data_IF_791259905324
#
_entry.id   IF_791259905324
#
_cell.length_a   1.000
_cell.length_b   1.000
_cell.length_c   1.000
_cell.angle_alpha   90.00
_cell.angle_beta   90.00
_cell.angle_gamma   90.00
#
_symmetry.space_group_name_H-M   'P 1'
#
loop_
_entity.id
_entity.type
_entity.pdbx_description
1 polymer ?
#
# COMPACT_ATOMS: atom_id res chain seq x y z
N UNK A 1 14.59 -4.08 9.15
CA UNK A 1 13.92 -5.16 8.21
C UNK A 1 13.67 -4.54 7.09
N UNK A 2 14.70 -4.37 6.06
CA UNK A 2 14.18 -3.78 4.76
C UNK A 2 13.54 -4.67 3.45
N UNK A 3 13.63 -5.95 4.13
CA UNK A 3 13.36 -7.08 2.72
C UNK A 3 12.18 -7.12 2.27
N UNK A 4 11.13 -6.45 2.77
CA UNK A 4 9.76 -7.04 2.28
C UNK A 4 8.76 -5.59 1.97
N UNK A 5 9.79 -4.59 2.19
CA UNK A 5 8.84 -3.23 2.17
C UNK A 5 9.10 -2.24 0.60
N UNK A 6 8.57 -2.70 0.14
CA UNK A 6 8.54 -1.85 -1.78
C UNK A 6 7.64 -0.50 -1.67
N UNK A 7 7.99 0.42 -2.07
CA UNK A 7 6.95 1.25 -2.76
C UNK A 7 6.33 0.50 -4.00
N UNK A 8 4.74 0.80 -3.71
CA UNK A 8 3.93 0.41 -5.45
C UNK A 8 3.61 1.45 -6.04
N UNK A 9 4.31 3.08 -5.59
CA UNK A 9 3.61 3.71 -6.82
C UNK A 9 5.00 3.87 -7.54
N UNK A 10 5.09 4.24 -8.80
CA UNK A 10 6.49 4.53 -9.25
C UNK A 10 6.06 5.56 -9.92
N UNK A 11 7.20 6.69 -10.29
CA UNK A 11 7.31 7.42 -11.43
C UNK A 11 7.97 7.03 -12.98
N UNK A 12 6.84 7.07 -13.78
CA UNK A 12 7.40 6.17 -14.88
C UNK A 12 7.83 7.46 -15.98
N UNK A 13 8.76 7.03 -17.29
CA UNK A 13 8.93 7.76 -17.99
C UNK A 13 7.86 8.67 -18.57
N UNK A 14 7.80 10.04 -19.35
CA UNK A 14 6.98 10.27 -19.74
C UNK A 14 6.33 9.40 -21.04
N UNK A 15 4.76 9.58 -20.97
CA UNK A 15 3.66 9.23 -22.00
C UNK A 15 4.39 7.61 -21.90
N UNK A 16 4.18 7.19 -20.97
CA UNK A 16 4.29 5.77 -21.00
C UNK A 16 3.16 4.76 -20.25
N UNK A 17 2.45 6.33 -19.39
CA UNK A 17 1.45 5.68 -18.50
C UNK A 17 -0.03 5.65 -19.32
N UNK A 18 -0.76 5.01 -19.41
CA UNK A 18 -2.36 5.22 -20.30
C UNK A 18 -2.94 6.32 -19.53
N UNK A 19 -3.81 6.88 -20.23
CA UNK A 19 -4.85 8.05 -20.17
C UNK A 19 -5.48 7.17 -18.62
N UNK A 20 -5.71 8.17 -17.54
CA UNK A 20 -6.48 8.27 -16.69
C UNK A 20 -7.98 8.18 -16.92
N UNK A 21 -9.02 7.74 -15.80
CA UNK A 21 -10.27 8.01 -16.27
C UNK A 21 -10.76 9.65 -16.52
N UNK A 22 -9.86 10.27 -16.52
CA UNK A 22 -10.16 11.82 -16.62
C UNK A 22 -9.44 12.56 -18.16
N UNK A 23 -9.09 11.20 -18.84
CA UNK A 23 -8.10 12.03 -20.15
C UNK A 23 -7.02 12.52 -19.87
N UNK A 24 -6.45 12.47 -18.75
CA UNK A 24 -5.16 13.13 -18.31
C UNK A 24 -4.02 11.70 -18.35
N UNK A 25 -2.61 12.20 -18.58
CA UNK A 25 -1.75 11.38 -18.28
C UNK A 25 -1.29 11.62 -16.80
N UNK A 26 -0.75 10.34 -16.24
CA UNK A 26 0.15 10.93 -14.67
C UNK A 26 1.07 10.65 -14.60
N UNK A 27 1.86 10.81 -13.86
CA UNK A 27 3.20 10.81 -13.55
C UNK A 27 3.98 9.18 -13.30
N UNK A 28 2.80 9.12 -11.98
CA UNK A 28 2.94 8.20 -10.85
C UNK A 28 1.76 6.99 -11.61
N UNK A 29 2.15 6.05 -11.39
CA UNK A 29 1.83 4.22 -12.08
C UNK A 29 1.82 4.22 -10.47
N UNK A 30 0.06 2.95 -10.35
CA UNK A 30 0.48 2.43 -9.20
C UNK A 30 0.27 0.71 -8.97
N UNK A 31 1.32 -0.28 -8.85
CA UNK A 31 1.85 -1.47 -9.32
C UNK A 31 2.11 -1.22 -11.21
N UNK A 32 3.24 -0.90 -11.56
CA UNK A 32 3.47 -0.80 -12.64
C UNK A 32 4.12 -2.58 -12.62
N UNK A 33 4.47 -2.68 -13.95
CA UNK A 33 4.77 -4.15 -14.71
C UNK A 33 6.18 -4.29 -13.54
N UNK A 34 6.38 -5.23 -13.22
CA UNK A 34 7.65 -5.39 -12.87
C UNK A 34 9.29 -5.22 -13.56
N UNK A 35 10.10 -4.84 -13.71
CA UNK A 35 10.95 -5.20 -15.03
C UNK A 35 10.74 -4.01 -15.41
N UNK A 36 9.84 -3.22 -15.72
CA UNK A 36 9.76 -2.62 -16.80
C UNK A 36 11.14 -1.46 -17.43
N UNK A 37 10.89 -1.65 -18.43
CA UNK A 37 12.15 -0.36 -18.73
C UNK A 37 11.54 1.10 -18.87
N UNK A 38 10.55 1.26 -18.53
CA UNK A 38 9.88 2.48 -18.01
C UNK A 38 9.72 2.88 -16.50
N UNK A 39 10.50 2.07 -15.67
CA UNK A 39 10.27 2.50 -14.41
C UNK A 39 11.80 3.68 -14.21
N UNK A 40 11.40 4.93 -13.43
CA UNK A 40 12.34 5.78 -13.10
C UNK A 40 13.14 5.50 -11.69
N UNK A 41 11.72 5.65 -10.64
CA UNK A 41 11.93 5.67 -9.14
C UNK A 41 10.58 5.66 -8.61
N UNK A 42 11.03 4.97 -7.16
CA UNK A 42 9.68 5.16 -6.48
C UNK A 42 9.15 6.55 -6.36
N UNK A 43 8.13 6.27 -6.40
CA UNK A 43 7.30 8.04 -6.09
C UNK A 43 7.29 7.99 -4.45
N UNK A 44 7.94 7.87 -3.64
CA UNK A 44 8.48 8.10 -1.88
C UNK A 44 9.39 6.93 -1.05
N UNK A 45 9.51 7.49 -0.11
CA UNK A 45 10.58 6.37 0.57
C UNK A 45 9.53 5.27 1.18
N UNK A 46 10.44 4.40 1.80
CA UNK A 46 9.89 3.69 2.51
C UNK A 46 10.26 3.40 4.29
N UNK A 47 9.13 2.06 4.65
CA UNK A 47 9.18 2.43 6.58
C UNK A 47 10.02 1.06 6.56
N UNK A 48 11.02 0.75 6.54
CA UNK A 48 11.41 -0.51 7.06
C UNK A 48 11.33 -0.99 8.94
N UNK A 49 10.68 -0.61 9.35
CA UNK A 49 10.86 -0.73 11.17
C UNK A 49 10.04 -1.37 11.52
N UNK A 50 10.59 -2.21 12.23
CA UNK A 50 9.59 -2.81 13.14
C UNK A 50 9.59 -2.53 14.39
N UNK A 51 8.26 -2.64 15.05
CA UNK A 51 8.33 -1.78 16.60
C UNK A 51 7.72 -3.02 17.35
N UNK A 52 8.04 -3.27 18.21
CA UNK A 52 7.02 -4.36 19.11
C UNK A 52 6.45 -4.08 20.64
N UNK A 53 5.79 -3.86 20.93
CA UNK A 53 5.32 -3.77 22.61
C UNK A 53 5.23 -5.29 23.07
N UNK A 54 5.65 -5.90 23.96
CA UNK A 54 5.69 -6.97 24.89
C UNK A 54 4.98 -7.20 26.14
N UNK A 55 4.27 -7.88 26.12
CA UNK A 55 4.48 -8.17 27.86
C UNK A 55 5.11 -9.88 28.25
N UNK A 56 5.11 -9.69 29.55
CA UNK A 56 5.42 -11.15 29.90
C UNK A 56 4.99 -11.02 31.08
N UNK A 57 5.17 -12.69 32.16
CA UNK A 57 4.29 -12.59 32.97
C UNK A 57 5.75 -12.19 34.31
N UNK A 58 5.06 -12.85 35.63
CA UNK A 58 6.29 -12.61 36.65
C UNK A 58 7.33 -13.31 36.73
N UNK A 59 7.09 -14.43 36.09
CA UNK A 59 8.57 -15.80 35.55
C UNK A 59 9.11 -15.03 34.69
N UNK A 60 8.41 -14.07 33.64
CA UNK A 60 9.56 -13.54 32.59
C UNK A 60 9.33 -14.62 31.40
N UNK A 61 7.59 -15.10 31.48
CA UNK A 61 7.41 -16.21 30.06
C UNK A 61 6.93 -14.95 29.33
N UNK A 62 6.82 -15.50 28.19
CA UNK A 62 5.86 -14.86 27.18
C UNK A 62 4.39 -14.34 27.41
N UNK A 63 3.92 -13.60 27.55
CA UNK A 63 2.41 -13.77 27.66
C UNK A 63 1.33 -12.86 26.28
N UNK A 64 2.07 -11.78 25.63
CA UNK A 64 1.70 -11.30 24.41
C UNK A 64 2.94 -10.51 23.97
N UNK A 65 2.87 -10.60 22.09
CA UNK A 65 3.32 -9.30 21.88
C UNK A 65 2.77 -8.83 20.47
N UNK A 66 2.68 -7.58 20.66
CA UNK A 66 2.11 -6.58 19.32
C UNK A 66 2.89 -6.39 18.85
N UNK A 67 3.21 -6.41 17.46
CA UNK A 67 4.13 -5.96 16.47
C UNK A 67 3.55 -5.12 15.55
N UNK A 68 4.18 -4.36 14.86
CA UNK A 68 3.90 -3.09 13.77
C UNK A 68 4.89 -3.14 13.04
N UNK A 69 4.82 -3.62 11.60
CA UNK A 69 5.57 -3.51 10.27
C UNK A 69 4.54 -2.94 9.34
N UNK A 70 5.24 -1.88 8.47
CA UNK A 70 4.94 -0.96 7.16
C UNK A 70 4.24 -1.95 6.12
N UNK A 71 4.17 -3.35 5.90
CA UNK A 71 3.69 -3.92 4.95
C UNK A 71 2.00 -4.24 5.01
N UNK A 72 1.84 -4.24 3.59
CA UNK A 72 0.63 -4.43 3.17
C UNK A 72 0.37 -6.20 3.37
N UNK A 73 -0.86 -6.22 2.96
CA UNK A 73 -0.70 -8.15 2.92
C UNK A 73 -0.58 -8.72 1.61
N UNK A 74 0.54 -9.82 1.69
CA UNK A 74 0.70 -10.59 1.17
C UNK A 74 0.17 -11.10 0.37
N UNK A 75 -0.39 -11.74 0.49
CA UNK A 75 -1.63 -12.79 -0.75
C UNK A 75 -0.95 -13.85 -0.92
N UNK A 76 -1.23 -14.34 -2.27
CA UNK A 76 -0.76 -15.48 -2.55
C UNK A 76 -1.55 -16.55 -2.17
N UNK A 77 -2.94 -16.54 -1.62
CA UNK A 77 -3.93 -17.23 -1.02
C UNK A 77 -4.86 -17.69 -2.19
N UNK A 78 -5.09 -18.87 -2.32
CA UNK A 78 -5.80 -19.63 -3.37
C UNK A 78 -7.20 -19.09 -3.07
N UNK A 79 -8.01 -19.05 -4.12
CA UNK A 79 -9.39 -18.95 -4.38
C UNK A 79 -9.94 -19.96 -3.34
N UNK A 80 -11.32 -19.46 -2.61
CA UNK A 80 -12.26 -19.74 -1.85
C UNK A 80 -11.39 -19.92 -0.17
N UNK A 81 -10.10 -19.82 0.00
CA UNK A 81 -9.48 -19.87 1.09
C UNK A 81 -10.30 -18.65 1.83
N UNK A 82 -9.83 -18.51 3.74
CA UNK A 82 -9.93 -17.65 3.95
C UNK A 82 -8.57 -17.82 5.34
N UNK A 83 -7.61 -16.49 5.09
CA UNK A 83 -6.72 -16.40 5.50
C UNK A 83 -6.38 -15.10 6.34
N UNK A 84 -5.85 -15.36 7.01
CA UNK A 84 -5.24 -14.15 8.20
C UNK A 84 -3.70 -14.03 7.30
N UNK A 85 -3.47 -14.22 6.51
CA UNK A 85 -2.29 -14.02 5.39
C UNK A 85 -0.92 -13.85 6.46
N UNK A 86 -0.06 -13.15 6.43
CA UNK A 86 1.80 -13.52 7.31
C UNK A 86 1.20 -12.97 8.40
N UNK A 87 0.31 -11.94 8.58
CA UNK A 87 -0.01 -11.96 10.47
C UNK A 87 -0.44 -13.18 11.18
N UNK A 88 -0.98 -14.04 10.55
CA UNK A 88 -1.55 -14.93 11.46
C UNK A 88 0.05 -16.11 10.88
N UNK A 89 0.61 -16.42 10.43
CA UNK A 89 1.61 -17.11 10.30
C UNK A 89 2.92 -16.18 11.01
N UNK A 90 2.58 -15.00 11.02
CA UNK A 90 3.96 -14.54 12.20
C UNK A 90 3.04 -14.76 13.62
N UNK A 91 2.40 -14.71 14.22
CA UNK A 91 1.93 -15.38 15.56
C UNK A 91 2.20 -16.45 15.98
N UNK A 92 1.95 -17.51 15.00
CA UNK A 92 2.08 -19.01 14.80
C UNK A 92 3.59 -19.29 14.99
N UNK A 93 4.41 -18.56 14.30
CA UNK A 93 6.09 -18.41 14.24
C UNK A 93 7.19 -17.59 15.13
N UNK A 94 6.11 -16.81 15.90
CA UNK A 94 6.75 -15.90 17.01
C UNK A 94 6.64 -17.16 17.74
N UNK A 95 5.43 -17.45 18.39
CA UNK A 95 5.15 -18.48 19.56
C UNK A 95 6.10 -19.62 19.54
N UNK A 96 6.50 -20.21 18.33
CA UNK A 96 7.38 -21.09 18.62
C UNK A 96 8.61 -20.66 18.55
N UNK A 97 9.38 -19.56 17.75
CA UNK A 97 10.66 -18.99 18.31
C UNK A 97 11.07 -18.28 19.93
N UNK A 98 9.92 -17.67 20.47
CA UNK A 98 10.08 -17.54 21.61
C UNK A 98 9.93 -19.00 22.97
N UNK A 99 9.78 -19.96 22.22
CA UNK A 99 9.44 -21.31 23.50
C UNK A 99 8.17 -21.47 23.70
N UNK A 100 7.13 -21.08 23.60
CA UNK A 100 6.27 -21.25 23.86
C UNK A 100 5.04 -22.30 24.06
N UNK A 101 4.66 -22.78 25.10
CA UNK A 101 4.23 -24.12 25.23
C UNK A 101 2.56 -23.78 24.51
N UNK A 102 2.37 -24.73 23.67
CA UNK A 102 0.90 -24.66 23.44
C UNK A 102 0.00 -25.02 24.46
N UNK A 103 0.13 -25.47 25.60
CA UNK A 103 -0.22 -25.59 27.03
C UNK A 103 -0.04 -24.04 27.78
N UNK A 104 0.58 -23.11 27.90
CA UNK A 104 0.84 -22.05 28.67
C UNK A 104 -0.46 -21.25 28.96
N UNK A 105 -1.03 -21.31 30.62
CA UNK A 105 -2.10 -20.61 31.05
C UNK A 105 -1.22 -19.45 31.65
N UNK A 106 -1.54 -17.74 31.23
CA UNK A 106 -2.56 -17.59 30.14
C UNK A 106 -1.73 -17.83 28.94
N UNK A 107 -2.70 -18.53 27.36
CA UNK A 107 -2.00 -18.22 26.61
C UNK A 107 -1.51 -17.35 26.14
N UNK A 108 -0.34 -17.53 24.83
CA UNK A 108 0.46 -16.53 24.44
C UNK A 108 -0.40 -16.05 23.57
N UNK A 109 -0.22 -14.32 23.19
CA UNK A 109 -0.77 -14.03 21.89
C UNK A 109 0.20 -13.02 21.12
N UNK A 110 0.42 -13.64 20.35
CA UNK A 110 1.13 -12.77 19.18
C UNK A 110 0.06 -11.95 18.17
N UNK A 111 0.16 -10.92 18.19
CA UNK A 111 -0.60 -9.72 17.25
C UNK A 111 0.25 -8.93 16.24
N UNK A 112 -0.31 -8.78 15.35
CA UNK A 112 0.53 -7.54 14.04
C UNK A 112 -0.24 -6.77 13.42
N UNK A 113 0.12 -5.44 13.75
CA UNK A 113 -0.71 -3.99 12.88
C UNK A 113 0.59 -3.87 11.73
N UNK A 114 -0.66 -3.36 10.83
CA UNK A 114 -0.15 -2.23 9.90
C UNK A 114 0.58 -1.02 10.57
N UNK A 115 1.91 -0.55 9.74
CA UNK A 115 1.97 0.69 10.04
C UNK A 115 1.74 1.70 8.64
N UNK A 116 3.07 2.49 8.57
CA UNK A 116 2.57 3.16 7.15
C UNK A 116 2.49 2.46 6.26
N UNK A 117 1.78 1.07 5.90
CA UNK A 117 1.97 0.54 4.61
C UNK A 117 0.93 0.95 3.29
N UNK A 118 0.20 2.60 3.33
CA UNK A 118 -0.95 2.57 2.69
C UNK A 118 -0.11 2.87 0.85
N UNK A 119 1.20 2.78 1.28
CA UNK A 119 1.66 3.37 -0.21
C UNK A 119 2.78 1.53 -0.40
N UNK A 120 2.48 0.91 -0.05
CA UNK A 120 3.85 -0.18 0.21
C UNK A 120 3.04 -1.66 -0.05
N UNK A 121 4.29 -2.67 -0.91
CA UNK A 121 3.28 -4.06 -1.15
C UNK A 121 5.01 -4.82 -0.36
N UNK A 122 5.01 -5.74 -1.30
CA UNK A 122 5.99 -6.93 -0.70
C UNK A 122 6.83 -7.31 -2.30
N UNK A 123 6.65 -6.40 -3.26
CA UNK A 123 6.76 -6.54 -4.95
C UNK A 123 8.12 -5.68 -4.75
N UNK A 124 9.28 -5.94 -5.48
CA UNK A 124 10.40 -5.52 -5.68
C UNK A 124 10.11 -5.33 -7.28
N UNK A 125 9.64 -4.07 -7.48
CA UNK A 125 9.54 -3.70 -9.09
C UNK A 125 10.27 -3.70 -10.30
N UNK A 126 11.74 -3.44 -9.11
CA UNK A 126 13.04 -3.40 -9.93
C UNK A 126 13.73 -5.11 -10.19
N UNK A 127 13.60 -6.22 -9.48
CA UNK A 127 14.02 -7.04 -9.61
C UNK A 127 12.71 -8.53 -9.53
N UNK A 128 12.11 -8.88 -11.09
CA UNK A 128 11.67 -10.30 -11.04
C UNK A 128 12.14 -11.19 -10.52
N UNK A 129 11.19 -11.71 -9.57
CA UNK A 129 11.40 -13.03 -8.79
C UNK A 129 10.49 -13.86 -9.52
N UNK A 130 10.86 -15.19 -9.74
CA UNK A 130 10.14 -16.71 -9.76
C UNK A 130 8.60 -16.15 -9.18
N UNK A 131 7.78 -16.87 -9.63
CA UNK A 131 6.19 -17.44 -8.96
C UNK A 131 6.45 -18.27 -8.09
N UNK A 132 5.76 -18.14 -7.12
CA UNK A 132 5.85 -19.02 -5.56
C UNK A 132 4.41 -20.00 -5.56
N UNK A 133 4.27 -20.77 -4.89
CA UNK A 133 3.87 -21.53 -4.86
C UNK A 133 2.17 -20.78 -3.55
N UNK A 134 0.95 -20.99 -3.31
CA UNK A 134 0.30 -20.88 -2.27
C UNK A 134 0.76 -20.91 -1.10
N UNK A 135 0.81 -19.61 -0.70
CA UNK A 135 1.42 -19.56 0.95
C UNK A 135 2.91 -19.14 0.82
N UNK A 136 3.36 -19.20 0.39
CA UNK A 136 4.89 -19.64 0.29
C UNK A 136 5.24 -18.21 0.56
N UNK A 137 5.16 -17.24 -0.60
CA UNK A 137 5.58 -15.42 0.30
C UNK A 137 4.95 -15.43 1.47
N UNK A 138 4.00 -15.69 1.72
CA UNK A 138 3.35 -14.97 3.19
C UNK A 138 4.35 -15.64 4.38
N UNK A 139 4.32 -17.53 4.58
CA UNK A 139 5.15 -17.69 5.37
C UNK A 139 6.61 -17.14 5.48
N UNK A 140 7.51 -16.89 4.41
CA UNK A 140 9.37 -16.15 4.32
C UNK A 140 8.57 -15.03 4.96
N UNK A 141 8.18 -14.23 4.59
CA UNK A 141 7.66 -12.50 5.43
C UNK A 141 7.14 -13.12 6.49
N UNK A 142 6.77 -13.71 6.96
CA UNK A 142 6.67 -14.35 8.44
C UNK A 142 7.70 -14.53 9.38
N UNK A 143 8.38 -15.60 8.35
CA UNK A 143 9.55 -15.91 8.92
C UNK A 143 10.14 -14.63 9.01
N UNK A 144 10.87 -14.25 8.29
CA UNK A 144 12.02 -13.24 8.41
C UNK A 144 11.39 -12.15 9.49
N UNK A 145 10.04 -11.79 9.74
CA UNK A 145 9.61 -11.04 10.95
C UNK A 145 9.25 -11.70 11.98
N UNK A 146 9.06 -12.65 12.59
CA UNK A 146 9.01 -13.02 13.30
C UNK A 146 10.58 -13.45 14.13
N UNK A 147 11.66 -13.89 13.16
CA UNK A 147 12.85 -13.82 13.55
C UNK A 147 13.92 -12.46 14.33
N UNK A 148 13.62 -11.62 13.29
CA UNK A 148 13.81 -10.09 13.52
C UNK A 148 12.92 -9.79 14.87
N UNK A 149 11.57 -9.97 15.17
CA UNK A 149 10.90 -9.65 16.50
C UNK A 149 11.00 -10.51 17.68
N UNK A 150 11.62 -11.84 17.45
CA UNK A 150 12.31 -12.68 18.85
C UNK A 150 13.69 -12.06 18.82
N UNK A 151 14.32 -11.61 17.92
CA UNK A 151 16.09 -10.92 18.12
C UNK A 151 15.39 -9.46 18.80
N UNK A 152 14.25 -8.58 18.64
CA UNK A 152 13.82 -7.21 19.58
C UNK A 152 13.47 -7.74 20.64
N UNK A 153 12.81 -8.91 20.88
CA UNK A 153 12.11 -9.07 22.03
C UNK A 153 13.32 -9.67 23.16
N UNK A 154 14.48 -10.30 23.07
CA UNK A 154 15.05 -10.83 23.61
C UNK A 154 15.88 -9.50 24.07
N UNK A 155 16.29 -8.68 23.40
CA UNK A 155 17.09 -7.28 23.70
C UNK A 155 15.85 -6.16 24.46
N UNK A 156 15.00 -6.48 24.84
CA UNK A 156 13.61 -5.43 24.92
C UNK A 156 14.27 -5.55 27.21
N UNK A 157 14.09 -3.92 27.45
CA UNK A 157 14.20 -4.14 28.50
C UNK A 157 12.73 -3.56 29.58
N UNK A 158 12.36 -4.36 29.97
CA UNK A 158 11.21 -4.72 30.25
C UNK A 158 10.76 -4.20 32.17
N UNK A 159 9.71 -3.52 31.95
CA UNK A 159 9.47 -2.36 33.04
C UNK A 159 7.88 -2.81 33.69
N UNK A 160 7.56 -2.94 35.10
CA UNK A 160 6.15 -3.15 35.72
C UNK A 160 5.90 -1.63 36.05
N UNK A 161 6.25 -0.16 35.97
CA UNK A 161 5.83 0.81 36.41
C UNK A 161 4.97 1.54 35.19
N UNK A 162 4.45 1.63 33.66
CA UNK A 162 4.05 1.90 33.22
C UNK A 162 2.82 3.14 33.72
N UNK A 163 2.91 4.59 33.67
CA UNK A 163 1.48 4.92 33.12
C UNK A 163 0.86 5.33 32.14
N UNK A 164 -0.15 4.53 32.23
CA UNK A 164 -0.94 4.47 30.89
C UNK A 164 -1.94 5.51 30.88
N UNK A 165 -2.54 6.28 29.47
CA UNK A 165 -2.76 7.17 29.44
C UNK A 165 -3.66 7.45 28.13
N UNK A 166 -5.15 8.02 27.73
CA UNK A 166 -5.65 7.83 26.67
C UNK A 166 -6.46 8.91 26.28
N UNK A 167 -5.97 9.19 24.77
CA UNK A 167 -7.05 10.64 24.09
C UNK A 167 -7.86 9.95 22.93
N UNK A 168 -9.25 10.35 22.78
CA UNK A 168 -9.78 10.65 21.52
C UNK A 168 -10.24 11.76 21.17
N UNK A 169 -10.55 12.04 20.00
CA UNK A 169 -11.43 12.89 19.36
C UNK A 169 -11.76 12.69 18.28
N UNK A 170 -13.24 13.19 17.88
CA UNK A 170 -14.20 12.44 17.01
C UNK A 170 -13.81 14.01 15.98
N UNK A 171 -13.42 14.03 14.80
CA UNK A 171 -13.33 15.03 14.42
C UNK A 171 -14.65 14.91 13.17
N UNK A 172 -15.24 16.12 13.00
CA UNK A 172 -16.38 16.23 11.67
C UNK A 172 -15.92 16.01 10.41
N UNK A 173 -16.29 15.41 9.40
CA UNK A 173 -15.39 15.81 8.58
C UNK A 173 -16.17 16.93 7.14
N UNK A 174 -15.13 17.83 7.24
CA UNK A 174 -15.36 18.64 6.35
C UNK A 174 -16.14 18.47 5.26
N UNK A 175 -17.12 19.11 4.33
CA UNK A 175 -17.78 18.50 3.50
C UNK A 175 -16.73 18.93 2.30
N UNK A 176 -16.18 17.99 1.40
CA UNK A 176 -15.04 19.09 0.54
C UNK A 176 -16.35 19.56 -0.81
N UNK A 177 -16.50 20.28 -0.58
CA UNK A 177 -18.02 20.92 -1.84
C UNK A 177 -17.20 20.62 -3.34
N UNK A 178 -18.04 19.66 -4.26
CA UNK A 178 -17.69 19.37 -5.24
C UNK A 178 -17.34 20.44 -6.04
N UNK A 179 -15.78 20.81 -6.84
CA UNK A 179 -15.68 21.84 -7.67
C UNK A 179 -16.66 21.74 -8.76
N UNK A 180 -17.42 22.76 -8.84
CA UNK A 180 -19.03 23.16 -9.61
C UNK A 180 -17.82 23.00 -10.93
N UNK A 181 -17.60 21.83 -11.71
CA UNK A 181 -17.08 21.83 -13.12
C UNK A 181 -18.68 22.59 -13.92
N UNK A 182 -18.39 23.55 -14.45
CA UNK A 182 -19.18 24.10 -15.73
C UNK A 182 -19.14 22.94 -16.51
N UNK A 183 -20.08 22.37 -16.72
CA UNK A 183 -20.89 21.43 -18.06
C UNK A 183 -21.23 22.44 -18.91
N UNK A 184 -20.87 22.65 -20.01
CA UNK A 184 -21.47 23.32 -21.43
C UNK A 184 -22.37 22.19 -22.00
N UNK A 185 -23.68 22.33 -22.00
CA UNK A 185 -24.58 21.40 -23.05
C UNK A 185 -24.54 22.50 -24.05
N UNK A 186 -23.92 22.16 -25.51
CA UNK A 186 -24.11 22.69 -26.41
C UNK A 186 -25.28 21.19 -27.84
N UNK A 187 -26.21 21.79 -27.57
CA UNK A 187 -27.23 20.74 -28.70
C UNK A 187 -26.81 21.43 -30.30
N UNK A 188 -25.83 20.66 -31.03
CA UNK A 188 -25.93 21.08 -32.26
C UNK A 188 -27.29 20.38 -32.84
N UNK A 189 -28.00 21.42 -33.66
CA UNK A 189 -29.35 21.06 -34.53
C UNK A 189 -28.28 20.59 -36.13
N UNK A 190 -29.22 19.78 -36.41
CA UNK A 190 -28.92 19.25 -37.69
C UNK A 190 -29.85 19.85 -38.58
N UNK A 191 -30.16 21.71 -39.02
CA UNK A 191 -30.67 22.50 -39.72
C UNK A 191 -30.70 21.78 -40.93
N UNK A 192 -31.61 20.85 -41.91
CA UNK A 192 -30.99 20.78 -43.51
C UNK A 192 -32.12 21.22 -44.00
N UNK A 193 -31.40 22.04 -45.29
CA UNK A 193 -32.46 22.22 -46.31
C UNK A 193 -32.14 23.94 -47.27
N UNK A 194 -31.28 23.89 -48.20
CA UNK A 194 -31.07 24.33 -49.37
C UNK A 194 -31.83 25.79 -49.38
N UNK A 195 -31.13 26.31 -50.00
CA UNK A 195 -31.31 27.71 -50.45
C UNK A 195 -30.48 28.56 -51.54
N UNK A 196 -30.37 28.85 -52.65
CA UNK A 196 -28.89 29.38 -53.42
C UNK A 196 -28.77 30.71 -53.17
N UNK A 197 -27.17 30.77 -53.32
CA UNK A 197 -26.76 32.08 -54.56
C UNK A 197 -25.02 32.05 -54.07
N UNK A 198 -24.53 31.54 -54.79
CA UNK A 198 -23.15 31.78 -56.12
C UNK A 198 -23.54 33.07 -56.61
N UNK A 199 -22.72 34.03 -57.16
CA UNK A 199 -21.37 33.95 -57.23
C UNK A 199 -20.43 35.00 -57.05
N UNK A 200 -19.51 34.76 -58.03
CA UNK A 200 -17.94 35.86 -58.11
C UNK A 200 -17.06 36.00 -57.48
N UNK A 201 -16.07 35.45 -56.91
CA UNK A 201 -14.53 35.80 -57.17
C UNK A 201 -14.25 37.31 -56.93
N UNK A 202 -12.93 37.20 -56.09
CA UNK A 202 -12.06 38.17 -56.55
C UNK A 202 -10.86 38.66 -55.47
N UNK A 203 -9.85 38.23 -55.54
CA UNK A 203 -8.79 39.46 -54.59
C UNK A 203 -7.76 39.30 -53.05
N UNK A 204 -7.61 38.62 -52.70
CA UNK A 204 -6.42 38.58 -51.79
C UNK A 204 -5.60 40.17 -51.21
N UNK A 205 -4.76 39.86 -50.29
CA UNK A 205 -4.79 40.66 -49.05
C UNK A 205 -4.39 41.98 -48.97
N UNK A 206 -4.50 42.72 -47.53
CA UNK A 206 -3.46 44.01 -47.17
C UNK A 206 -3.69 43.46 -45.84
N UNK A 207 -2.05 43.64 -45.23
CA UNK A 207 -1.87 44.35 -44.00
C UNK A 207 -1.82 45.85 -43.84
N UNK A 208 -2.01 46.00 -42.51
CA UNK A 208 -1.45 46.82 -42.05
C UNK A 208 -2.04 47.31 -40.69
N UNK A 209 -1.73 47.63 -39.37
CA UNK A 209 0.19 48.28 -38.84
C UNK A 209 -0.33 47.53 -37.12
#
# INVERSE_FOLDING_TARGET
MPAHVFHRRWRMKPGTIPPNPFGRIDEVQMNPPVGSPNLVEPAGPTDPQLSLLAVVGERGEPLAVLANYSLHYVGGVPAEHISADYFGAFAVRLAELLGVSPWQDPPFVGIMSNGTSGNINNIDFLHPRPPRAPYEQSRLVAEDVAVEAQRVFHALTFRDDVALDARQSRPHPQAVAPHRGRTGRGTAHPGGGRGNASPCLRSMPTRRC
#
